data_IF_096615753322
#
_entry.id   IF_096615753322
#
_cell.length_a   1.000
_cell.length_b   1.000
_cell.length_c   1.000
_cell.angle_alpha   90.00
_cell.angle_beta   90.00
_cell.angle_gamma   90.00
#
_symmetry.space_group_name_H-M   'P 1'
#
loop_
_entity.id
_entity.type
_entity.pdbx_description
1 polymer ?
#
# COMPACT_ATOMS: atom_id res chain seq x y z
N UNK A 1 15.06 -0.78 -5.02
CA UNK A 1 13.20 -1.46 -5.23
C UNK A 1 12.40 -0.03 -5.87
N UNK A 2 11.58 -0.52 -6.64
CA UNK A 2 10.66 0.34 -7.30
C UNK A 2 9.08 0.41 -6.55
N UNK A 3 8.38 1.29 -6.31
CA UNK A 3 7.18 1.07 -5.59
C UNK A 3 6.18 2.34 -6.61
N UNK A 4 4.92 2.22 -6.80
CA UNK A 4 4.02 3.42 -7.29
C UNK A 4 2.41 2.81 -7.28
N UNK A 5 1.33 4.36 -6.96
CA UNK A 5 0.25 4.04 -6.78
C UNK A 5 -0.27 3.48 -7.87
N UNK A 6 -0.06 3.17 -9.13
CA UNK A 6 -0.68 3.12 -10.32
C UNK A 6 -0.44 1.81 -10.72
N UNK A 7 -1.37 1.18 -10.66
CA UNK A 7 -0.94 -0.49 -11.19
C UNK A 7 -0.32 -0.57 -12.44
N UNK A 8 -0.59 0.27 -13.30
CA UNK A 8 0.00 0.26 -14.63
C UNK A 8 1.50 0.28 -15.01
N UNK A 9 1.59 1.00 -13.75
CA UNK A 9 3.24 1.73 -13.60
C UNK A 9 3.96 0.06 -13.35
N UNK A 10 3.01 -0.42 -12.19
CA UNK A 10 3.64 -1.63 -11.10
C UNK A 10 4.10 -2.84 -12.37
N UNK A 11 3.08 -2.96 -13.37
CA UNK A 11 2.76 -3.75 -14.12
C UNK A 11 4.02 -3.87 -15.15
N UNK A 12 4.36 -2.44 -15.42
CA UNK A 12 5.30 -2.08 -16.87
C UNK A 12 6.36 -2.16 -16.44
N UNK A 13 7.28 -1.87 -14.55
CA UNK A 13 8.30 -1.99 -14.12
C UNK A 13 8.73 -3.09 -13.45
N UNK A 14 7.58 -4.11 -13.18
CA UNK A 14 7.70 -5.38 -13.68
C UNK A 14 8.45 -6.20 -14.73
N UNK A 15 7.74 -5.61 -15.50
CA UNK A 15 8.16 -6.61 -16.93
C UNK A 15 9.54 -5.98 -17.72
N UNK A 16 9.74 -4.56 -17.19
CA UNK A 16 11.30 -4.10 -18.04
C UNK A 16 12.40 -3.99 -16.70
N UNK A 17 12.02 -4.32 -15.47
CA UNK A 17 12.82 -4.72 -14.40
C UNK A 17 12.71 -5.87 -13.41
N UNK A 18 13.09 -7.01 -14.46
CA UNK A 18 12.73 -8.44 -13.46
C UNK A 18 13.62 -8.51 -12.64
N UNK A 19 14.44 -8.16 -12.64
CA UNK A 19 16.25 -8.46 -11.04
C UNK A 19 15.91 -7.55 -10.35
N UNK A 20 14.82 -6.48 -10.25
CA UNK A 20 14.39 -4.92 -9.10
C UNK A 20 13.25 -5.34 -8.63
N UNK A 21 12.97 -5.61 -7.32
CA UNK A 21 11.75 -5.53 -6.58
C UNK A 21 11.32 -4.81 -6.93
N UNK A 22 9.33 -4.71 -7.31
CA UNK A 22 8.74 -3.93 -7.45
C UNK A 22 7.36 -4.19 -6.29
N UNK A 23 7.08 -2.51 -6.04
CA UNK A 23 5.74 -2.93 -4.58
C UNK A 23 4.39 -2.24 -5.67
N UNK A 24 3.17 -2.28 -4.82
CA UNK A 24 1.82 -1.95 -5.63
C UNK A 24 1.54 -1.01 -4.03
N UNK A 25 1.61 0.19 -4.22
CA UNK A 25 0.94 1.13 -3.42
C UNK A 25 -0.46 1.58 -3.12
N UNK A 26 -1.05 1.37 -2.10
CA UNK A 26 -2.54 1.73 -1.64
C UNK A 26 -3.32 2.14 -0.48
N UNK A 27 -3.97 3.40 -0.48
CA UNK A 27 -3.91 4.29 0.38
C UNK A 27 -5.42 2.71 0.89
N UNK A 28 -6.17 1.73 0.71
CA UNK A 28 -6.68 1.06 1.38
C UNK A 28 -8.30 1.32 1.61
N UNK A 29 -8.90 2.38 0.40
CA UNK A 29 -9.78 3.09 0.60
C UNK A 29 -9.88 4.30 1.80
N UNK A 30 -8.90 4.48 2.52
CA UNK A 30 -9.08 5.99 3.32
C UNK A 30 -8.33 6.74 2.20
N UNK A 31 -9.87 7.67 2.60
CA UNK A 31 -9.63 9.25 1.81
C UNK A 31 -8.53 10.12 2.39
N UNK A 32 -8.03 10.52 1.30
CA UNK A 32 -6.76 11.09 2.22
C UNK A 32 -7.58 12.88 2.32
N UNK A 33 -7.76 13.41 3.51
CA UNK A 33 -8.66 14.38 4.01
C UNK A 33 -8.08 16.06 2.98
N UNK A 34 -6.77 15.89 3.02
CA UNK A 34 -5.69 16.76 2.39
C UNK A 34 -6.27 16.59 0.81
N UNK A 35 -6.79 15.94 0.17
CA UNK A 35 -7.14 15.88 -0.73
C UNK A 35 -8.76 16.04 -1.15
N UNK A 36 -9.58 16.19 -0.39
CA UNK A 36 -11.01 16.42 -0.05
C UNK A 36 -11.40 18.11 0.50
N UNK A 37 -10.33 18.36 1.31
CA UNK A 37 -9.96 19.69 1.81
C UNK A 37 -10.76 20.94 0.38
N UNK A 38 -11.68 20.79 0.54
CA UNK A 38 -12.09 22.02 -0.90
C UNK A 38 -12.85 21.34 -1.87
N UNK A 39 -12.99 19.97 -2.18
CA UNK A 39 -13.57 20.14 -3.46
C UNK A 39 -14.88 19.90 -3.64
N UNK A 40 -15.68 21.09 -3.65
CA UNK A 40 -17.14 21.20 -3.83
C UNK A 40 -17.33 20.19 -4.87
N UNK A 41 -18.54 18.97 -4.81
CA UNK A 41 -19.61 18.64 -5.74
C UNK A 41 -19.29 19.43 -6.80
N UNK A 42 -18.50 19.11 -8.17
CA UNK A 42 -18.46 19.56 -8.94
C UNK A 42 -18.83 18.78 -10.35
N UNK A 43 -20.16 18.69 -10.85
CA UNK A 43 -20.36 17.65 -11.41
C UNK A 43 -19.69 17.43 -13.12
N UNK A 44 -19.07 16.11 -13.03
CA UNK A 44 -18.70 15.78 -14.54
C UNK A 44 -18.05 16.01 -15.24
N UNK A 45 -17.03 16.69 -15.04
CA UNK A 45 -15.69 17.17 -16.16
C UNK A 45 -14.90 16.09 -16.80
N UNK A 46 -15.32 15.28 -17.58
CA UNK A 46 -14.29 14.27 -18.30
C UNK A 46 -12.98 14.26 -18.47
N UNK A 47 -11.69 14.65 -18.00
CA UNK A 47 -10.47 14.99 -17.70
C UNK A 47 -9.55 13.75 -16.65
N UNK A 48 -9.84 12.72 -17.22
CA UNK A 48 -9.56 11.29 -16.46
C UNK A 48 -8.05 11.15 -16.55
N UNK A 49 -7.61 11.76 -14.97
CA UNK A 49 -5.88 11.56 -15.03
C UNK A 49 -5.71 11.24 -13.42
N UNK A 50 -7.09 11.43 -12.79
CA UNK A 50 -6.69 11.21 -11.39
C UNK A 50 -8.59 10.28 -10.74
N UNK A 51 -9.13 10.89 -11.07
CA UNK A 51 -10.39 10.28 -10.63
C UNK A 51 -10.72 8.68 -10.59
N UNK A 52 -9.81 8.18 -11.94
CA UNK A 52 -9.92 6.73 -12.61
C UNK A 52 -9.48 6.21 -11.00
N UNK A 53 -8.16 6.72 -10.91
CA UNK A 53 -7.45 5.96 -9.89
C UNK A 53 -8.17 5.55 -8.52
N UNK A 54 -9.02 6.84 -8.14
CA UNK A 54 -9.87 6.44 -7.14
C UNK A 54 -11.22 5.18 -7.85
N UNK A 55 -11.47 5.01 -8.59
CA UNK A 55 -12.71 4.43 -9.00
C UNK A 55 -11.94 2.89 -9.06
N UNK A 56 -11.02 2.97 -9.22
CA UNK A 56 -10.27 1.77 -9.05
C UNK A 56 -9.84 0.59 -8.21
N UNK A 57 -10.66 -0.27 -7.47
CA UNK A 57 -10.78 -1.44 -6.80
C UNK A 57 -9.18 -1.69 -6.52
N UNK A 58 -8.53 -1.98 -6.89
CA UNK A 58 -7.20 -2.15 -6.51
C UNK A 58 -6.93 -1.10 -5.70
N UNK A 59 -6.46 0.04 -5.93
CA UNK A 59 -6.23 1.35 -5.18
C UNK A 59 -6.97 1.48 -4.05
N UNK A 60 -8.51 1.29 -3.81
CA UNK A 60 -9.18 1.13 -2.71
C UNK A 60 -9.16 0.42 -1.71
N UNK A 61 -9.30 -1.30 -2.34
CA UNK A 61 -9.49 -2.48 -1.77
C UNK A 61 -8.16 -3.13 -1.00
N UNK A 62 -8.02 -3.64 -0.02
CA UNK A 62 -6.84 -4.47 0.41
C UNK A 62 -7.13 -6.03 -0.76
N UNK A 63 -8.25 -6.13 -0.46
CA UNK A 63 -8.50 -7.35 -1.59
C UNK A 63 -8.00 -7.59 -2.66
N UNK A 64 -8.12 -6.42 -3.51
CA UNK A 64 -8.26 -6.68 -4.90
C UNK A 64 -6.80 -6.24 -5.10
N UNK A 65 -5.87 -5.16 -4.17
CA UNK A 65 -4.47 -5.12 -4.32
C UNK A 65 -3.98 -6.27 -4.10
N UNK A 66 -4.31 -6.80 -3.34
CA UNK A 66 -3.21 -8.27 -3.06
C UNK A 66 -3.74 -9.42 -3.92
N UNK A 67 -4.23 -9.07 -4.52
CA UNK A 67 -4.77 -10.31 -6.08
C UNK A 67 -4.12 -9.60 -6.54
N UNK A 68 -4.00 -8.37 -7.11
CA UNK A 68 -3.57 -7.73 -8.20
C UNK A 68 -1.92 -7.81 -8.12
N UNK A 69 -1.02 -7.63 -6.81
CA UNK A 69 -0.15 -8.01 -6.65
C UNK A 69 0.57 -9.13 -6.57
N UNK A 70 -0.50 -10.22 -6.34
CA UNK A 70 0.15 -12.03 -6.23
C UNK A 70 -0.45 -12.06 -7.91
N UNK A 71 -1.47 -11.64 -9.03
CA UNK A 71 -1.25 -11.65 -9.77
C UNK A 71 -0.22 -11.43 -10.75
N UNK A 72 0.74 -10.33 -10.66
CA UNK A 72 1.25 -9.36 -11.14
C UNK A 72 2.77 -9.87 -10.90
N UNK A 73 2.49 -10.90 -9.47
CA UNK A 73 3.83 -11.31 -9.18
C UNK A 73 5.20 -10.05 -8.95
N UNK A 74 4.45 -9.51 -8.24
CA UNK A 74 5.35 -8.30 -7.30
C UNK A 74 5.52 -8.69 -5.91
N UNK A 75 6.86 -8.27 -5.32
CA UNK A 75 7.09 -8.50 -4.36
C UNK A 75 6.23 -8.67 -3.30
N UNK A 76 5.66 -7.61 -3.26
CA UNK A 76 5.31 -6.73 -1.90
C UNK A 76 4.08 -5.69 -2.14
N UNK A 77 3.10 -4.97 -1.19
CA UNK A 77 2.58 -3.81 -1.32
C UNK A 77 2.71 -3.21 -0.18
N UNK A 78 2.69 -1.85 -0.54
CA UNK A 78 2.54 -0.68 0.69
C UNK A 78 1.26 -0.02 0.61
N UNK A 79 0.72 -0.25 2.18
CA UNK A 79 -0.85 0.57 2.27
C UNK A 79 -0.45 1.06 3.35
N UNK A 80 -1.36 1.87 3.56
CA UNK A 80 -1.94 3.01 5.10
C UNK A 80 -1.74 2.25 5.83
N UNK A 81 -1.14 2.57 7.41
CA UNK A 81 -1.08 1.98 8.19
C UNK A 81 -2.96 2.24 9.01
N UNK A 82 -3.56 3.27 8.75
CA UNK A 82 -4.87 3.50 8.76
C UNK A 82 -5.89 2.30 9.20
N UNK A 83 -5.33 1.48 7.96
CA UNK A 83 -6.86 0.47 8.09
C UNK A 83 -6.60 -0.85 8.87
N UNK A 84 -4.91 -0.67 9.04
CA UNK A 84 -4.38 -2.32 8.86
C UNK A 84 -4.31 -2.11 10.73
N UNK A 85 -3.89 -1.01 11.34
CA UNK A 85 -3.99 -0.38 12.91
C UNK A 85 -5.73 -0.67 13.46
N UNK A 86 -6.83 -0.48 12.63
CA UNK A 86 -8.20 -0.68 13.07
C UNK A 86 -8.68 -1.78 12.89
N UNK A 87 -7.98 -2.67 12.20
CA UNK A 87 -8.42 -4.25 11.90
C UNK A 87 -7.53 -5.08 11.59
N UNK A 88 -6.01 -5.52 12.36
CA UNK A 88 -4.90 -6.16 12.22
C UNK A 88 -5.10 -7.50 11.65
N UNK A 89 -6.53 -8.16 11.89
CA UNK A 89 -6.34 -9.36 11.00
C UNK A 89 -6.29 -8.82 9.42
N UNK A 90 -5.95 -7.70 9.00
CA UNK A 90 -5.78 -7.76 7.76
C UNK A 90 -4.60 -7.84 7.32
N UNK A 91 -3.18 -7.20 8.52
CA UNK A 91 -2.06 -7.94 8.30
C UNK A 91 -1.83 -8.99 8.09
N UNK A 92 -2.17 -9.87 8.80
CA UNK A 92 -2.28 -11.69 8.44
C UNK A 92 -2.35 -11.93 7.23
N UNK A 93 -4.06 -11.63 7.02
CA UNK A 93 -4.64 -12.37 5.90
C UNK A 93 -3.38 -11.73 4.61
N UNK A 94 -2.52 -10.39 4.51
CA UNK A 94 -1.94 -10.23 3.54
C UNK A 94 -0.37 -10.91 3.51
N UNK A 95 -0.57 -11.38 5.03
CA UNK A 95 1.29 -12.02 5.09
C UNK A 95 0.57 -13.52 4.45
N UNK A 96 -0.27 -13.81 4.97
CA UNK A 96 -0.31 -15.39 4.51
C UNK A 96 -0.59 -15.19 3.25
N UNK A 97 -0.48 -13.94 2.36
CA UNK A 97 -0.58 -14.33 0.74
C UNK A 97 0.94 -14.11 0.20
N UNK A 98 1.68 -14.46 0.91
CA UNK A 98 3.08 -14.33 0.70
C UNK A 98 4.01 -13.23 0.12
N UNK A 99 3.15 -12.38 0.27
CA UNK A 99 3.93 -10.73 -0.01
C UNK A 99 4.05 -10.05 0.77
N UNK A 100 5.27 -9.34 0.65
CA UNK A 100 5.88 -8.48 1.88
C UNK A 100 4.94 -7.39 2.01
N UNK A 101 4.64 -6.85 3.21
CA UNK A 101 3.59 -5.59 3.71
C UNK A 101 5.07 -4.59 4.19
N UNK A 102 4.45 -3.63 3.57
CA UNK A 102 5.35 -2.34 4.12
C UNK A 102 3.83 -1.49 4.46
N UNK A 103 3.94 -0.55 5.24
CA UNK A 103 3.01 0.14 5.83
C UNK A 103 3.43 1.63 5.91
N UNK A 104 2.79 2.60 5.44
CA UNK A 104 3.02 4.15 5.67
C UNK A 104 2.07 4.91 6.02
N UNK A 105 2.32 6.53 6.43
CA UNK A 105 1.26 7.42 6.49
C UNK A 105 1.36 7.72 8.29
N UNK A 106 0.20 8.57 8.58
CA UNK A 106 0.71 9.01 10.09
C UNK A 106 0.44 8.37 10.94
N UNK A 107 -0.29 6.97 11.15
CA UNK A 107 -0.63 6.16 11.92
C UNK A 107 0.60 5.59 12.50
N UNK A 108 1.66 5.88 11.27
CA UNK A 108 2.76 4.89 11.68
C UNK A 108 3.82 5.98 12.82
N UNK A 109 3.11 7.41 13.39
CA UNK A 109 3.69 8.44 13.93
C UNK A 109 3.64 8.05 15.42
N UNK A 110 2.50 6.98 15.98
CA UNK A 110 1.95 6.55 17.19
C UNK A 110 2.57 5.24 17.76
N UNK A 111 3.95 4.99 18.63
CA UNK A 111 4.58 4.02 19.10
C UNK A 111 2.88 2.88 19.46
N UNK A 112 2.44 2.86 19.75
CA UNK A 112 1.50 2.30 20.21
C UNK A 112 0.93 1.30 18.55
N UNK A 113 0.76 2.02 17.71
CA UNK A 113 0.96 1.25 16.42
C UNK A 113 1.75 0.48 16.04
N UNK A 114 3.13 1.21 16.36
CA UNK A 114 4.41 0.65 15.67
C UNK A 114 4.28 -0.77 16.61
N UNK A 115 4.08 -0.73 17.53
CA UNK A 115 4.21 -2.14 18.77
C UNK A 115 2.99 -3.42 18.09
N UNK A 116 2.03 -2.66 17.73
CA UNK A 116 0.32 -3.52 17.12
C UNK A 116 1.36 -4.05 15.58
N UNK A 117 1.39 -3.26 15.11
CA UNK A 117 1.78 -3.93 13.55
C UNK A 117 3.41 -4.62 13.99
N UNK A 118 4.21 -4.47 14.67
CA UNK A 118 5.14 -5.48 15.05
C UNK A 118 4.71 -7.08 15.42
N UNK A 119 4.20 -6.51 16.55
CA UNK A 119 3.22 -7.83 16.98
C UNK A 119 2.31 -8.73 15.42
N UNK A 120 1.74 -8.10 15.40
CA UNK A 120 1.45 -8.62 13.75
C UNK A 120 2.16 -8.87 12.82
N UNK A 121 3.33 -8.63 12.80
CA UNK A 121 4.66 -8.97 12.01
C UNK A 121 4.52 -8.37 10.37
N UNK A 122 4.42 -7.25 10.49
CA UNK A 122 4.34 -6.30 9.62
C UNK A 122 6.55 -6.35 9.32
N UNK A 123 6.51 -6.37 7.60
CA UNK A 123 8.01 -6.64 7.37
C UNK A 123 8.87 -5.28 7.03
N UNK A 124 7.92 -4.16 7.36
CA UNK A 124 8.50 -2.71 6.95
C UNK A 124 7.79 -1.71 7.68
N UNK A 125 8.04 -0.65 7.97
CA UNK A 125 7.30 0.55 7.80
C UNK A 125 8.19 1.95 8.14
N UNK A 126 7.19 3.00 6.89
CA UNK A 126 7.67 4.28 6.63
C UNK A 126 7.38 5.19 7.60
N UNK A 127 8.67 5.44 8.27
CA UNK A 127 8.33 6.89 9.31
C UNK A 127 9.56 7.73 9.04
N UNK A 128 8.97 9.09 9.13
CA UNK A 128 10.00 10.43 8.65
C UNK A 128 10.67 9.84 7.78
N UNK A 129 9.83 9.72 6.46
CA UNK A 129 10.37 9.60 5.24
C UNK A 129 11.30 8.14 4.71
N UNK A 130 12.14 7.62 6.14
CA UNK A 130 12.56 6.19 5.99
C UNK A 130 11.88 5.12 5.71
N UNK A 131 12.23 4.31 5.12
CA UNK A 131 11.86 2.72 5.48
C UNK A 131 12.42 1.88 6.45
N UNK A 132 12.10 1.97 7.58
CA UNK A 132 12.23 0.95 8.81
C UNK A 132 11.96 -0.63 8.22
N UNK A 133 12.97 -1.90 8.22
CA UNK A 133 13.27 -3.14 8.54
C UNK A 133 12.99 -3.51 9.69
N UNK A 134 11.84 -4.50 9.81
CA UNK A 134 11.84 -5.56 11.28
C UNK A 134 13.39 -6.16 11.13
N UNK A 135 14.01 -6.37 12.44
CA UNK A 135 15.29 -7.25 12.74
C UNK A 135 15.24 -8.72 12.01
N UNK A 136 15.64 -9.20 11.06
CA UNK A 136 15.39 -10.55 10.91
C UNK A 136 14.95 -11.10 9.85
N UNK A 137 14.73 -9.52 8.88
CA UNK A 137 14.57 -9.80 7.38
C UNK A 137 15.42 -10.79 6.75
N UNK A 138 15.71 -12.38 6.91
CA UNK A 138 16.34 -12.69 5.72
C UNK A 138 15.42 -12.97 4.43
N UNK A 139 15.74 -12.60 2.89
CA UNK A 139 14.78 -12.80 2.02
C UNK A 139 15.84 -13.96 1.66
N UNK A 140 15.36 -14.76 2.09
CA UNK A 140 15.50 -16.51 1.13
C UNK A 140 15.38 -16.51 -0.36
#
# INVERSE_FOLDING_TARGET
MFSSFNPAICTALNWKQPNYAVFFNSYCGFENEEITRGKKRKGREDNGTYEDVEKDKRCTSIKEAVKFAKSNNLLGVIFDATLLVKVPSLITNVKQSGLVLTTFGAANNDNRNIILQDKYKVDAKVIDGVIEYKSGFDAY
#
